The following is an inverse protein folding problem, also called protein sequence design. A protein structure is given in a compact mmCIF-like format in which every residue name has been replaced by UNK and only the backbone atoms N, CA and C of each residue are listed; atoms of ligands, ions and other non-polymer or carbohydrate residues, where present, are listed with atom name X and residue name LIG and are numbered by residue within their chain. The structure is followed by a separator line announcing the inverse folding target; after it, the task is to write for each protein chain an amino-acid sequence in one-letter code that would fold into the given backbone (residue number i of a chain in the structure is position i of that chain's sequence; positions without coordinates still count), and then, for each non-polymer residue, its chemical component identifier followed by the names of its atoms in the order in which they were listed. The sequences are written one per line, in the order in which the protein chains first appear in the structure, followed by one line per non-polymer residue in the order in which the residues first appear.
data_IF_109074425855
#
_entry.id   IF_109074425855
#
_cell.length_a   1.000
_cell.length_b   1.000
_cell.length_c   1.000
_cell.angle_alpha   90.00
_cell.angle_beta   90.00
_cell.angle_gamma   90.00
#
_symmetry.space_group_name_H-M   'P 1'
#
loop_
_entity.id
_entity.type
_entity.pdbx_description
1 polymer ?
#
# COMPACT_ATOMS: atom_id res chain seq x y z
N UNK A 1 6.63 4.03 14.34
CA UNK A 1 5.31 3.39 13.58
C UNK A 1 6.04 2.64 12.58
N UNK A 2 5.44 1.44 11.67
CA UNK A 2 5.53 1.03 10.61
C UNK A 2 5.55 1.37 9.43
N UNK A 3 6.30 1.45 8.27
CA UNK A 3 6.07 1.53 7.23
C UNK A 3 5.56 -0.06 6.42
N UNK A 4 4.50 0.62 5.70
CA UNK A 4 3.89 -0.54 4.85
C UNK A 4 3.84 -0.77 3.74
N UNK A 5 4.53 -1.48 2.87
CA UNK A 5 4.39 -1.77 1.45
C UNK A 5 3.53 -2.74 1.36
N UNK A 6 2.34 -2.70 0.16
CA UNK A 6 1.56 -3.34 -0.53
C UNK A 6 1.73 -3.50 -2.14
N UNK A 7 1.99 -4.43 -2.62
CA UNK A 7 2.52 -5.35 -3.87
C UNK A 7 1.21 -5.79 -4.25
N UNK A 8 0.38 -4.92 -5.03
CA UNK A 8 -0.54 -5.37 -6.17
C UNK A 8 -0.15 -5.64 -7.74
N UNK A 9 -1.04 -6.69 -7.79
CA UNK A 9 -0.38 -7.86 -9.35
C UNK A 9 -1.82 -7.63 -9.93
N UNK A 10 -2.07 -6.95 -10.80
CA UNK A 10 -3.42 -6.84 -11.51
C UNK A 10 -2.96 -7.83 -13.22
N UNK A 11 -4.02 -8.35 -13.48
CA UNK A 11 -3.99 -9.48 -14.61
C UNK A 11 -4.01 -8.33 -15.98
N UNK A 12 -2.76 -9.05 -16.62
CA UNK A 12 -2.33 -8.64 -17.90
C UNK A 12 -3.34 -7.43 -18.63
N UNK A 13 -4.98 -7.96 -19.11
CA UNK A 13 -5.60 -6.85 -19.62
C UNK A 13 -6.36 -5.64 -19.19
N UNK A 14 -5.88 -5.68 -17.47
CA UNK A 14 -5.84 -4.22 -16.75
C UNK A 14 -5.06 -3.67 -16.61
N UNK A 15 -3.69 -4.05 -16.91
CA UNK A 15 -2.55 -3.08 -16.76
C UNK A 15 -2.40 -2.08 -16.79
N UNK A 16 -3.36 -1.46 -18.46
CA UNK A 16 -3.83 -0.17 -18.30
C UNK A 16 -4.67 0.71 -17.89
N UNK A 17 -5.27 0.15 -16.68
CA UNK A 17 -6.11 0.48 -16.11
C UNK A 17 -5.66 0.94 -14.10
N UNK A 18 -4.69 0.72 -14.27
CA UNK A 18 -4.16 1.15 -12.23
C UNK A 18 -4.60 1.91 -12.09
N UNK A 19 -4.62 3.12 -12.02
CA UNK A 19 -5.51 4.38 -11.26
C UNK A 19 -6.69 4.05 -11.01
N UNK A 20 -7.51 3.54 -12.15
CA UNK A 20 -9.22 3.77 -11.90
C UNK A 20 -9.36 2.53 -11.18
N UNK A 21 -8.69 1.34 -11.17
CA UNK A 21 -8.83 -0.08 -10.21
C UNK A 21 -8.42 0.72 -9.02
N UNK A 22 -6.97 1.26 -8.58
CA UNK A 22 -6.75 1.01 -7.33
C UNK A 22 -8.21 2.42 -6.92
N UNK A 23 -8.21 3.27 -7.59
CA UNK A 23 -9.29 4.00 -6.91
C UNK A 23 -10.66 3.27 -6.66
N UNK A 24 -11.34 2.36 -7.59
CA UNK A 24 -12.64 1.64 -7.22
C UNK A 24 -11.79 0.40 -5.67
N UNK A 25 -10.42 0.08 -5.67
CA UNK A 25 -10.13 -0.84 -4.15
C UNK A 25 -10.24 0.52 -3.20
N UNK A 26 -9.74 1.39 -3.04
CA UNK A 26 -9.95 2.08 -2.03
C UNK A 26 -11.14 2.85 -2.11
N UNK A 27 -12.16 2.82 -3.03
CA UNK A 27 -13.72 3.52 -2.60
C UNK A 27 -14.14 1.90 -1.76
N UNK A 28 -13.95 0.77 -1.87
CA UNK A 28 -14.20 -0.45 -1.14
C UNK A 28 -14.41 -0.26 0.43
N UNK A 29 -12.62 -0.37 0.18
CA UNK A 29 -11.52 -0.25 2.04
C UNK A 29 -11.27 1.23 2.75
N UNK A 30 -11.14 2.26 2.22
CA UNK A 30 -11.05 3.54 2.21
C UNK A 30 -12.02 4.19 3.52
N UNK A 31 -13.71 4.07 3.60
CA UNK A 31 -14.04 4.66 4.68
C UNK A 31 -13.48 3.92 5.47
N UNK A 32 -13.26 2.59 6.15
CA UNK A 32 -13.11 2.17 7.33
C UNK A 32 -11.55 2.12 7.57
N UNK A 33 -10.80 2.78 7.01
CA UNK A 33 -9.27 2.68 6.84
C UNK A 33 -9.18 4.47 7.11
N UNK A 34 -9.92 5.40 6.47
CA UNK A 34 -9.79 6.77 7.00
C UNK A 34 -9.96 7.07 8.33
N UNK A 35 -11.22 6.38 9.02
CA UNK A 35 -10.91 6.71 10.46
C UNK A 35 -10.90 5.66 11.46
N UNK A 36 -9.73 4.49 11.48
CA UNK A 36 -8.86 4.05 11.89
C UNK A 36 -7.71 5.36 12.78
N UNK A 37 -7.65 5.09 13.94
CA UNK A 37 -6.57 5.80 14.58
C UNK A 37 -5.42 5.48 14.47
N UNK A 38 -5.22 4.29 13.94
CA UNK A 38 -3.72 3.25 13.46
C UNK A 38 -3.06 3.76 11.96
N UNK A 39 -4.45 4.25 11.03
CA UNK A 39 -3.42 5.07 9.74
C UNK A 39 -3.28 6.69 10.26
N UNK A 40 -1.97 6.42 10.09
CA UNK A 40 -1.13 8.24 10.03
C UNK A 40 -1.05 9.01 9.32
N UNK A 41 -0.88 8.51 7.66
CA UNK A 41 -0.19 9.23 6.59
C UNK A 41 -1.37 8.34 5.37
N UNK A 42 -1.81 9.33 4.41
CA UNK A 42 -1.99 9.20 2.92
C UNK A 42 -1.48 7.89 2.34
N UNK A 43 -2.08 6.71 1.71
CA UNK A 43 -1.31 5.75 0.99
C UNK A 43 -0.45 6.59 -0.37
N UNK A 44 0.47 6.25 -0.69
CA UNK A 44 1.27 6.57 -1.97
C UNK A 44 1.09 5.71 -2.97
N UNK A 45 0.71 5.49 -3.91
CA UNK A 45 0.41 4.96 -5.19
C UNK A 45 2.07 5.12 -6.35
N UNK A 46 2.48 3.88 -6.49
CA UNK A 46 3.56 3.51 -7.55
C UNK A 46 3.19 2.56 -8.47
N UNK A 47 3.32 2.85 -9.65
CA UNK A 47 3.08 1.52 -11.07
C UNK A 47 4.95 1.64 -11.53
N UNK A 48 4.95 -0.23 -11.31
CA UNK A 48 6.51 0.05 -12.09
C UNK A 48 6.51 -0.02 -13.27
N UNK A 49 7.55 0.45 -13.67
CA UNK A 49 7.36 1.08 -15.26
C UNK A 49 7.50 0.38 -16.40
N UNK A 50 8.43 -1.51 -15.71
CA UNK A 50 8.47 -2.29 -16.63
C UNK A 50 7.33 -3.16 -16.34
N UNK A 51 6.49 -3.30 -15.21
CA UNK A 51 5.02 -3.94 -15.46
C UNK A 51 4.07 -3.14 -14.95
N UNK A 52 3.07 -2.56 -15.81
CA UNK A 52 2.13 -1.28 -15.69
C UNK A 52 0.97 -2.28 -14.59
N UNK A 53 1.16 -3.39 -14.76
CA UNK A 53 -0.16 -3.55 -13.99
C UNK A 53 0.75 -4.23 -12.18
N UNK A 54 1.20 -3.92 -12.24
CA UNK A 54 2.31 -3.99 -10.56
C UNK A 54 2.14 -2.43 -10.30
N UNK A 55 1.64 -2.30 -8.98
CA UNK A 55 1.35 -0.72 -7.99
C UNK A 55 2.06 -1.29 -6.46
N UNK A 56 2.64 -0.35 -6.08
CA UNK A 56 3.08 -0.39 -4.87
C UNK A 56 2.31 0.43 -4.36
N UNK A 57 1.73 0.02 -2.85
CA UNK A 57 1.23 1.30 -2.24
C UNK A 57 2.03 1.59 -1.07
N UNK A 58 2.45 2.63 -0.28
CA UNK A 58 3.06 3.05 0.63
C UNK A 58 2.57 4.01 1.56
N UNK A 59 2.25 3.23 3.14
CA UNK A 59 1.95 4.21 3.95
C UNK A 59 2.28 3.95 5.59
N UNK A 60 2.14 4.57 6.08
CA UNK A 60 2.77 4.59 7.73
C UNK A 60 1.52 4.34 8.61
N UNK A 61 1.88 2.92 9.07
CA UNK A 61 0.72 2.71 10.93
C UNK A 61 1.35 2.47 11.46
N UNK A 62 0.54 2.87 12.64
CA UNK A 62 1.03 2.70 14.51
C UNK A 62 2.12 1.58 14.97
N UNK A 63 1.12 0.77 14.55
CA UNK A 63 2.47 -0.68 14.72
C UNK A 63 1.81 -1.82 13.35
N UNK A 64 2.71 -2.41 14.00
CA UNK A 64 2.44 -4.14 12.88
C UNK A 64 0.93 -4.58 13.42
N UNK A 65 1.10 -5.03 14.48
CA UNK A 65 -0.12 -6.32 15.25
C UNK A 65 -1.27 -5.68 14.66
N UNK A 66 -1.27 -4.11 15.40
CA UNK A 66 -2.79 -3.85 14.63
C UNK A 66 -3.04 -3.39 13.42
N UNK A 67 -2.06 -3.24 12.58
CA UNK A 67 -2.11 -3.30 11.19
C UNK A 67 -2.45 -4.77 10.95
N UNK A 68 -2.01 -5.99 11.04
CA UNK A 68 -2.03 -7.23 10.99
C UNK A 68 -3.91 -7.52 11.07
N UNK A 69 -4.64 -7.30 12.06
CA UNK A 69 -5.63 -7.11 12.48
C UNK A 69 -6.73 -6.42 11.62
N UNK A 70 -6.49 -4.92 11.27
CA UNK A 70 -6.97 -4.05 10.02
C UNK A 70 -7.49 -4.84 9.35
N UNK A 71 -6.16 -5.52 8.50
CA UNK A 71 -5.98 -5.87 7.23
C UNK A 71 -7.35 -7.16 7.03
N UNK A 72 -6.90 -8.00 8.60
CA UNK A 72 -7.70 -9.57 8.39
C UNK A 72 -9.00 -8.87 7.72
N UNK A 73 -9.54 -7.78 8.27
CA UNK A 73 -11.63 -7.85 8.14
C UNK A 73 -11.55 -7.14 6.96
N UNK A 74 -10.76 -5.95 6.32
CA UNK A 74 -10.17 -5.65 5.00
C UNK A 74 -10.18 -6.99 3.49
N UNK A 75 -9.64 -7.45 4.00
CA UNK A 75 -9.52 -8.79 3.11
C UNK A 75 -10.72 -9.54 3.03
N UNK A 76 -11.51 -9.24 3.85
CA UNK A 76 -12.86 -9.92 3.35
C UNK A 76 -14.06 -8.94 2.38
N UNK A 77 -13.37 -7.81 2.27
CA UNK A 77 -14.18 -7.08 1.61
C UNK A 77 -13.48 -7.05 -0.25
N UNK A 78 -12.30 -7.17 -0.23
CA UNK A 78 -11.47 -7.52 -1.74
C UNK A 78 -11.65 -8.70 -1.94
N UNK A 79 -12.37 -9.42 -1.78
CA UNK A 79 -12.26 -10.99 -2.50
C UNK A 79 -12.59 -11.01 -3.69
N UNK A 80 -13.79 -10.11 -4.07
CA UNK A 80 -14.46 -10.08 -5.32
C UNK A 80 -13.70 -9.29 -6.60
N UNK A 81 -12.52 -8.13 -5.87
CA UNK A 81 -11.64 -7.52 -6.42
C UNK A 81 -10.97 -8.25 -7.18
N UNK A 82 -9.98 -9.22 -5.95
CA UNK A 82 -9.15 -10.26 -6.18
C UNK A 82 -9.38 -11.29 -7.40
N UNK A 83 -10.62 -11.51 -7.25
CA UNK A 83 -10.77 -12.87 -8.29
C UNK A 83 -11.19 -12.05 -9.72
N UNK A 84 -11.87 -11.13 -9.99
CA UNK A 84 -11.86 -10.01 -10.86
C UNK A 84 -10.86 -9.44 -11.52
N UNK A 85 -9.83 -8.90 -11.06
CA UNK A 85 -8.83 -7.73 -11.25
C UNK A 85 -6.84 -8.30 -10.97
N UNK A 86 -7.33 -9.20 -10.14
CA UNK A 86 -5.86 -9.55 -9.46
C UNK A 86 -5.38 -10.86 -10.03
N UNK A 87 -4.22 -10.95 -10.25
CA UNK A 87 -3.75 -12.57 -10.13
C UNK A 87 -3.45 -12.73 -9.02
N UNK A 88 -3.52 -12.08 -8.10
CA UNK A 88 -3.84 -13.19 -6.24
C UNK A 88 -4.05 -12.00 -5.23
N UNK A 89 -3.89 -12.43 -4.15
CA UNK A 89 -4.36 -11.21 -3.03
C UNK A 89 -2.73 -10.35 -3.24
N UNK A 90 -2.59 -9.25 -2.68
CA UNK A 90 -1.91 -8.83 -2.10
C UNK A 90 -1.10 -8.86 -1.30
N UNK A 91 0.90 -8.49 -1.62
CA UNK A 91 1.67 -8.76 -0.95
C UNK A 91 1.84 -7.68 0.32
N UNK A 92 1.76 -7.92 1.34
CA UNK A 92 2.19 -6.85 2.52
C UNK A 92 3.88 -7.43 3.37
N UNK A 93 4.37 -5.95 2.96
CA UNK A 93 5.48 -6.06 3.55
C UNK A 93 5.84 -5.16 4.90
N UNK A 94 6.57 -5.18 5.93
CA UNK A 94 6.78 -3.88 6.66
C UNK A 94 8.30 -3.75 6.98
N UNK A 95 8.20 -2.33 7.24
CA UNK A 95 10.00 -1.57 7.52
C UNK A 95 9.82 -1.10 8.68
N UNK A 96 10.70 -1.37 9.41
CA UNK A 96 11.18 0.03 10.29
C UNK A 96 12.01 0.94 9.13
N UNK A 97 11.85 2.13 9.70
CA UNK A 97 12.84 3.18 8.74
C UNK A 97 13.87 3.38 10.07
N UNK A 98 14.76 2.88 9.13
CA UNK A 98 16.34 3.24 9.94
C UNK A 98 16.77 4.91 10.08
N UNK A 99 16.99 5.28 11.10
CA UNK A 99 17.45 6.66 11.13
C UNK A 99 18.61 7.07 10.68
N UNK A 100 18.81 7.46 9.42
CA UNK A 100 19.83 7.87 8.91
C UNK A 100 20.08 9.67 9.46
N UNK A 101 20.90 9.79 9.88
CA UNK A 101 21.80 10.92 10.17
C UNK A 101 22.49 10.89 9.16
N UNK A 102 21.96 11.94 8.56
CA UNK A 102 22.47 12.88 7.66
C UNK A 102 23.20 14.22 8.61
N UNK A 103 24.10 13.60 8.77
CA UNK A 103 25.33 14.82 8.79
C UNK A 103 25.61 15.73 7.54
N UNK A 104 25.08 16.95 6.98
CA UNK A 104 25.58 17.46 5.89
C UNK A 104 27.10 17.63 6.52
N UNK A 105 27.97 16.69 5.38
CA UNK A 105 29.37 16.36 5.15
C UNK A 105 29.64 18.46 5.15
N UNK A 106 30.42 18.93 6.43
CA UNK A 106 31.75 19.44 6.35
C UNK A 106 31.52 20.75 5.95
N UNK A 107 31.48 21.61 7.27
CA UNK A 107 31.74 23.14 7.07
C UNK A 107 32.91 23.28 6.58
N UNK A 108 33.23 24.39 5.38
CA UNK A 108 34.23 25.06 4.77
C UNK A 108 34.35 25.55 3.44
N UNK A 109 33.84 26.93 2.55
CA UNK A 109 34.30 28.04 3.70
C UNK A 109 33.36 29.16 3.36
#
# INVERSE_FOLDING_TARGET
MVTVLETWRLREEFAGRSLELMQEMDDIVGPAAHVDPGWCEHGRFFQLHGSPGEIWMMYTWRTRAEHEVFIKNEELLLTDFYDRYCVGPREITYFDELPVDVDAVGAAS
#
